data_IF_911325261216
#
_entry.id   IF_911325261216
#
_cell.length_a   1.000
_cell.length_b   1.000
_cell.length_c   1.000
_cell.angle_alpha   90.00
_cell.angle_beta   90.00
_cell.angle_gamma   90.00
#
_symmetry.space_group_name_H-M   'P 1'
#
loop_
_entity.id
_entity.type
_entity.pdbx_description
1 polymer ?
#
# COMPACT_ATOMS: atom_id res chain seq x y z
N UNK A 1 34.28 -20.84 -8.83
CA UNK A 1 33.39 -20.79 -9.33
C UNK A 1 32.96 -19.45 -8.55
N UNK A 2 32.65 -17.99 -8.22
CA UNK A 2 32.80 -17.49 -7.57
C UNK A 2 30.89 -16.70 -7.39
N UNK A 3 30.31 -17.01 -6.58
CA UNK A 3 28.42 -16.55 -7.24
C UNK A 3 28.88 -15.09 -6.72
N UNK A 4 29.04 -14.41 -8.05
CA UNK A 4 28.54 -12.76 -7.65
C UNK A 4 27.32 -12.14 -7.00
N UNK A 5 27.72 -11.87 -5.51
CA UNK A 5 26.56 -11.43 -4.89
C UNK A 5 25.89 -9.81 -5.88
N UNK A 6 24.78 -10.51 -6.06
CA UNK A 6 24.06 -8.81 -6.67
C UNK A 6 23.49 -7.99 -5.29
N UNK A 7 24.31 -7.38 -4.64
CA UNK A 7 24.31 -6.19 -4.11
C UNK A 7 23.79 -5.30 -4.50
N UNK A 8 22.22 -5.66 -4.54
CA UNK A 8 21.25 -4.50 -5.17
C UNK A 8 20.45 -3.95 -3.86
N UNK A 9 21.46 -2.74 -3.56
CA UNK A 9 20.48 -1.89 -1.90
C UNK A 9 19.65 -1.89 -2.75
N UNK A 10 18.56 -1.77 -1.30
CA UNK A 10 17.59 -1.96 -0.96
C UNK A 10 16.86 -0.52 -0.91
N UNK A 11 16.96 0.11 -2.45
CA UNK A 11 16.38 1.55 -2.75
C UNK A 11 15.66 1.44 -2.60
N UNK A 12 14.85 1.95 -1.01
CA UNK A 12 13.87 2.62 -1.17
C UNK A 12 12.95 2.90 -2.28
N UNK A 13 11.69 2.19 -2.63
CA UNK A 13 10.53 2.41 -3.41
C UNK A 13 10.61 4.03 -3.52
N UNK A 14 10.31 5.16 -4.57
CA UNK A 14 10.28 6.06 -4.43
C UNK A 14 8.54 6.17 -3.73
N UNK A 15 7.79 5.67 -3.81
CA UNK A 15 6.79 5.20 -2.79
C UNK A 15 6.97 5.52 -1.97
N UNK A 16 7.82 4.70 -1.10
CA UNK A 16 8.08 4.42 0.34
C UNK A 16 8.57 5.60 0.58
N UNK A 17 10.03 5.99 -0.19
CA UNK A 17 9.89 7.17 0.26
C UNK A 17 9.56 9.07 0.75
N UNK A 18 8.47 8.88 -0.86
CA UNK A 18 7.16 9.60 -0.54
C UNK A 18 6.04 9.84 0.76
N UNK A 19 5.68 8.24 0.75
CA UNK A 19 4.74 7.88 2.03
C UNK A 19 5.36 8.28 3.29
N UNK A 20 6.55 8.21 3.53
CA UNK A 20 7.16 8.40 4.64
C UNK A 20 7.46 9.56 5.03
N UNK A 21 8.00 11.01 3.67
CA UNK A 21 8.35 12.05 4.28
C UNK A 21 6.49 12.94 4.31
N UNK A 22 5.66 12.51 3.50
CA UNK A 22 4.39 13.13 3.33
C UNK A 22 3.40 12.32 4.08
N UNK A 23 3.47 11.67 5.62
CA UNK A 23 3.04 10.24 6.00
C UNK A 23 0.84 11.02 6.14
N UNK A 24 1.30 11.96 7.36
CA UNK A 24 -0.08 13.09 7.36
C UNK A 24 -1.08 13.12 5.95
N UNK A 25 -0.38 13.87 5.06
CA UNK A 25 -0.68 14.28 3.69
C UNK A 25 -1.38 13.21 2.86
N UNK A 26 -0.91 11.83 3.02
CA UNK A 26 -1.01 10.50 2.39
C UNK A 26 -1.90 9.95 3.05
N UNK A 27 -2.09 10.23 4.20
CA UNK A 27 -3.49 9.27 4.78
C UNK A 27 -4.50 10.12 4.72
N UNK A 28 -4.56 11.65 4.42
CA UNK A 28 -5.74 12.68 4.31
C UNK A 28 -6.34 12.46 3.03
N UNK A 29 -5.40 12.17 1.82
CA UNK A 29 -5.79 12.36 0.91
C UNK A 29 -6.40 10.81 0.60
N UNK A 30 -5.75 9.80 0.82
CA UNK A 30 -6.06 8.23 0.62
C UNK A 30 -7.07 7.96 1.83
N UNK A 31 -7.00 8.27 2.96
CA UNK A 31 -7.89 7.75 3.78
C UNK A 31 -8.61 8.44 4.66
N UNK A 32 -9.48 9.65 4.14
CA UNK A 32 -9.59 10.84 5.15
C UNK A 32 -10.34 10.87 6.59
N UNK A 33 -11.46 9.72 6.57
CA UNK A 33 -12.43 8.82 7.71
C UNK A 33 -10.98 8.50 8.56
N UNK A 34 -9.85 7.90 8.25
CA UNK A 34 -8.82 7.60 9.80
C UNK A 34 -8.12 8.55 9.41
N UNK A 35 -7.68 9.90 8.96
CA UNK A 35 -6.93 10.33 9.26
C UNK A 35 -7.97 11.49 10.19
N UNK A 36 -9.16 11.67 10.29
CA UNK A 36 -9.86 12.46 11.07
C UNK A 36 -9.80 11.87 12.54
N UNK A 37 -9.68 10.64 13.16
CA UNK A 37 -9.41 10.11 13.90
C UNK A 37 -7.84 10.17 14.13
N UNK A 38 -6.96 10.38 14.28
CA UNK A 38 -5.47 10.78 14.47
C UNK A 38 -5.42 12.14 14.92
N UNK A 39 -4.28 11.85 15.80
CA UNK A 39 -3.56 12.60 16.67
C UNK A 39 -2.63 13.40 16.13
N UNK A 40 -2.75 14.25 15.37
CA UNK A 40 -1.63 14.73 14.40
C UNK A 40 -0.35 15.48 15.23
N UNK A 41 -1.17 15.96 16.46
CA UNK A 41 0.14 16.53 17.65
C UNK A 41 0.87 15.65 17.96
N UNK A 42 0.63 13.94 17.60
CA UNK A 42 2.10 13.11 18.91
C UNK A 42 2.24 12.83 17.69
N UNK A 43 3.53 12.83 18.02
CA UNK A 43 4.75 12.51 16.63
C UNK A 43 4.73 10.71 16.23
N UNK A 44 4.24 10.73 14.68
CA UNK A 44 4.32 9.18 14.28
C UNK A 44 5.30 8.29 14.45
N UNK A 45 5.40 6.99 14.81
CA UNK A 45 6.84 6.09 14.54
C UNK A 45 6.62 5.29 13.59
N UNK A 46 7.37 5.37 12.76
CA UNK A 46 7.86 3.70 11.77
C UNK A 46 8.74 3.22 12.52
N UNK A 47 7.87 1.34 12.14
CA UNK A 47 8.30 0.69 12.47
C UNK A 47 8.72 -0.53 12.12
N UNK A 48 9.56 -0.10 10.87
CA UNK A 48 10.41 -0.75 9.83
C UNK A 48 11.07 -1.99 10.33
N UNK A 49 11.81 -1.48 11.20
CA UNK A 49 12.58 -2.81 11.90
C UNK A 49 11.70 -4.02 12.28
N UNK A 50 11.18 -3.47 13.11
CA UNK A 50 10.02 -4.71 13.70
C UNK A 50 9.34 -5.23 12.47
N UNK A 51 8.82 -4.51 11.39
CA UNK A 51 8.28 -5.35 10.77
C UNK A 51 8.87 -6.47 9.62
N UNK A 52 10.15 -6.03 9.19
CA UNK A 52 11.25 -6.91 9.16
C UNK A 52 11.68 -7.71 9.13
N UNK A 53 11.48 -7.84 10.71
CA UNK A 53 11.83 -9.20 12.12
C UNK A 53 10.32 -9.92 11.92
N UNK A 54 9.38 -9.43 11.46
CA UNK A 54 8.36 -9.97 11.49
C UNK A 54 8.06 -10.69 10.14
N UNK A 55 8.42 -10.10 9.08
CA UNK A 55 8.57 -10.81 7.42
C UNK A 55 9.74 -11.24 7.03
N UNK A 56 10.70 -11.87 7.09
CA UNK A 56 11.94 -12.29 7.18
C UNK A 56 11.70 -12.99 5.70
N UNK A 57 10.96 -14.03 5.16
CA UNK A 57 10.63 -14.53 4.31
C UNK A 57 10.25 -14.04 2.93
N UNK A 58 9.44 -13.00 3.26
CA UNK A 58 8.54 -12.29 2.62
C UNK A 58 9.96 -11.88 1.27
N UNK A 59 9.13 -11.81 0.13
CA UNK A 59 9.94 -11.52 -1.32
C UNK A 59 9.83 -10.02 -1.17
N UNK A 60 9.03 -9.56 0.11
CA UNK A 60 8.52 -7.86 0.65
C UNK A 60 9.65 -6.25 0.58
N UNK A 61 10.85 -7.03 -0.15
CA UNK A 61 11.16 -5.76 -0.53
C UNK A 61 11.89 -5.35 -1.28
N UNK A 62 11.13 -5.91 -2.30
CA UNK A 62 11.79 -5.95 -4.10
C UNK A 62 10.48 -5.27 -4.76
N UNK A 63 9.24 -5.37 -4.27
CA UNK A 63 8.00 -5.53 -5.15
C UNK A 63 6.97 -3.99 -4.46
N UNK A 64 7.48 -3.97 -2.99
CA UNK A 64 6.01 -3.16 -1.99
C UNK A 64 6.60 -2.34 -1.50
N UNK A 65 5.94 -1.15 -1.33
CA UNK A 65 6.43 -0.18 -0.38
C UNK A 65 5.47 -0.24 1.07
N UNK A 66 5.47 -1.33 1.65
CA UNK A 66 5.33 -1.91 2.90
C UNK A 66 5.29 -0.97 4.39
N UNK A 67 4.92 -0.08 4.91
CA UNK A 67 5.23 0.30 5.93
C UNK A 67 4.46 0.22 6.74
N UNK A 68 4.99 -0.17 8.02
CA UNK A 68 4.06 -0.66 9.16
C UNK A 68 4.19 0.97 10.81
N UNK A 69 3.40 1.89 10.50
CA UNK A 69 3.44 2.97 11.54
C UNK A 69 2.33 2.65 12.67
N UNK A 70 3.01 3.28 13.58
CA UNK A 70 2.32 3.55 15.28
C UNK A 70 1.63 5.06 15.43
N UNK A 71 0.25 5.23 15.19
CA UNK A 71 0.10 6.96 15.17
C UNK A 71 -0.87 6.52 16.81
N UNK A 72 -1.28 7.70 17.29
CA UNK A 72 -2.65 7.42 18.10
C UNK A 72 -3.51 8.42 17.67
N UNK A 73 -4.91 8.11 18.29
CA UNK A 73 -6.10 8.56 18.08
C UNK A 73 -5.97 9.41 19.16
N UNK A 74 -7.09 10.99 18.94
CA UNK A 74 -7.88 11.71 19.56
C UNK A 74 -7.94 10.74 21.13
N UNK A 75 -7.90 10.92 21.94
CA UNK A 75 -7.90 10.30 23.34
C UNK A 75 -6.92 9.37 23.85
N UNK A 76 -5.73 9.34 23.02
CA UNK A 76 -4.76 9.05 23.44
C UNK A 76 -4.29 7.24 23.59
N UNK A 77 -5.10 6.25 22.97
CA UNK A 77 -4.70 5.40 22.48
C UNK A 77 -3.61 5.35 21.32
N UNK A 78 -3.10 4.29 21.07
CA UNK A 78 -2.16 4.12 19.84
C UNK A 78 -2.81 2.89 19.24
N UNK A 79 -3.03 3.23 17.80
CA UNK A 79 -3.31 2.56 17.00
C UNK A 79 -2.02 1.88 15.93
N UNK A 80 -2.03 1.10 15.53
CA UNK A 80 -0.73 0.20 14.06
C UNK A 80 -1.47 0.58 13.29
N UNK A 81 -1.13 1.46 12.27
CA UNK A 81 -1.46 1.54 10.53
C UNK A 81 -0.18 0.25 10.24
N UNK A 82 -0.47 -0.87 9.09
CA UNK A 82 -0.19 -1.52 8.26
C UNK A 82 -0.41 -0.29 6.80
N UNK A 83 0.80 -0.31 6.30
CA UNK A 83 0.12 0.32 5.15
C UNK A 83 0.84 -0.42 4.50
N UNK A 84 0.01 -1.28 3.03
CA UNK A 84 0.61 -1.46 2.12
C UNK A 84 0.47 -0.71 0.68
N UNK A 85 1.66 -0.15 -0.06
CA UNK A 85 0.98 0.13 -1.71
C UNK A 85 1.56 -0.67 -2.29
N UNK A 86 0.38 -1.16 -2.77
CA UNK A 86 0.89 -2.29 -4.20
C UNK A 86 1.36 -1.53 -5.63
N UNK A 87 2.24 -1.76 -5.91
CA UNK A 87 3.00 -0.97 -7.42
C UNK A 87 3.47 -1.71 -7.91
N UNK A 88 2.88 -1.72 -8.96
CA UNK A 88 2.53 -2.71 -10.40
C UNK A 88 2.65 -4.19 -10.20
N UNK A 89 1.92 -4.47 -9.48
CA UNK A 89 1.41 -5.78 -9.68
C UNK A 89 0.50 -6.21 -10.69
N UNK A 90 0.71 -7.44 -11.38
CA UNK A 90 -0.15 -8.28 -11.94
C UNK A 90 -1.50 -8.61 -10.62
N UNK A 91 -2.38 -8.66 -10.87
CA UNK A 91 -3.88 -9.27 -10.02
C UNK A 91 -2.97 -10.54 -9.57
N UNK A 92 -3.05 -10.51 -7.97
CA UNK A 92 -2.62 -12.14 -7.36
C UNK A 92 -3.49 -12.40 -6.40
N UNK A 93 -3.97 -13.96 -6.66
CA UNK A 93 -5.13 -14.08 -6.25
C UNK A 93 -4.48 -14.37 -4.15
N UNK A 94 -3.34 -14.39 -4.16
CA UNK A 94 -2.49 -14.60 -3.02
C UNK A 94 -1.97 -13.33 -2.03
N UNK A 95 -2.53 -11.84 -2.69
CA UNK A 95 -2.67 -11.00 -1.69
C UNK A 95 -3.95 -10.62 -0.67
N UNK A 96 -4.67 -10.64 -0.21
CA UNK A 96 -5.75 -10.88 0.57
C UNK A 96 -5.38 -11.96 1.53
N UNK A 97 -5.14 -12.94 0.88
CA UNK A 97 -4.06 -14.05 2.30
C UNK A 97 -2.85 -13.74 2.84
N UNK A 98 -1.68 -12.60 2.03
CA UNK A 98 -0.48 -11.99 2.07
C UNK A 98 -0.89 -10.65 3.30
N UNK A 99 -2.06 -10.23 2.90
CA UNK A 99 -2.54 -9.50 4.23
C UNK A 99 -2.38 -9.43 5.54
N UNK A 100 -3.56 -10.45 5.32
CA UNK A 100 -4.08 -11.32 6.51
C UNK A 100 -2.99 -11.98 7.52
N UNK A 101 -2.23 -12.59 6.66
CA UNK A 101 -0.70 -12.84 7.35
C UNK A 101 0.50 -11.97 7.97
N UNK A 102 0.23 -10.76 7.42
CA UNK A 102 0.87 -9.58 7.70
C UNK A 102 -0.12 -9.17 9.34
N UNK A 103 -0.84 -9.17 9.21
CA UNK A 103 -2.35 -8.73 10.54
C UNK A 103 -2.01 -9.81 11.21
N UNK A 104 -1.63 -11.32 11.42
CA UNK A 104 -1.67 -12.27 12.43
C UNK A 104 -0.26 -11.71 12.89
N UNK A 105 1.00 -11.91 12.30
CA UNK A 105 2.28 -11.64 12.76
C UNK A 105 2.32 -10.36 13.64
N UNK A 106 1.88 -9.01 13.26
CA UNK A 106 1.54 -7.71 13.96
C UNK A 106 0.61 -8.26 15.57
N UNK A 107 -0.26 -8.83 15.11
CA UNK A 107 -0.90 -9.04 16.19
C UNK A 107 -0.19 -10.01 17.30
N UNK A 108 0.54 -10.67 16.64
CA UNK A 108 1.19 -11.54 17.96
C UNK A 108 2.52 -10.77 18.67
N UNK A 109 3.19 -10.16 17.86
CA UNK A 109 4.02 -9.40 18.33
C UNK A 109 3.55 -8.20 19.14
N UNK A 110 2.28 -7.27 18.41
CA UNK A 110 2.04 -6.00 19.43
C UNK A 110 0.83 -6.41 20.13
N UNK A 111 0.11 -7.39 20.23
CA UNK A 111 -1.16 -7.88 20.96
C UNK A 111 -1.75 -6.97 20.71
N UNK A 112 -1.74 -6.51 19.45
CA UNK A 112 -2.82 -5.41 19.20
C UNK A 112 -2.72 -5.47 17.74
N UNK A 113 -4.24 -6.01 17.02
CA UNK A 113 -4.58 -5.64 15.68
C UNK A 113 -4.27 -4.50 14.80
N UNK A 114 -3.50 -4.84 13.57
CA UNK A 114 -3.39 -2.99 12.99
C UNK A 114 -4.46 -2.78 12.12
N UNK A 115 -4.79 -2.02 11.74
CA UNK A 115 -5.66 -1.43 10.82
C UNK A 115 -4.54 -1.98 9.18
N UNK A 116 -5.06 -2.80 8.38
CA UNK A 116 -4.72 -2.49 7.15
C UNK A 116 -5.37 -1.67 6.12
N UNK A 117 -4.15 -0.66 5.56
CA UNK A 117 -4.52 -0.06 4.57
C UNK A 117 -3.88 -0.41 3.07
N UNK A 118 -4.88 -0.65 2.02
CA UNK A 118 -4.18 -0.48 0.79
C UNK A 118 -4.29 0.37 -0.05
N UNK A 119 -3.16 0.71 -0.86
CA UNK A 119 -3.77 2.01 -2.06
C UNK A 119 -2.94 0.64 -2.88
N UNK A 120 -3.74 0.39 -4.15
CA UNK A 120 -3.63 -0.32 -5.36
C UNK A 120 -3.15 0.53 -6.60
N UNK A 121 -1.99 0.50 -6.95
CA UNK A 121 -1.49 0.88 -8.27
C UNK A 121 -1.44 0.42 -9.58
N UNK A 122 -2.21 -0.56 -9.69
CA UNK A 122 -2.54 -1.46 -10.89
C UNK A 122 -3.21 -0.61 -12.08
N UNK A 123 -3.65 -1.27 -13.03
CA UNK A 123 -4.32 -0.93 -14.16
C UNK A 123 -5.38 -1.65 -14.44
N UNK A 124 -5.89 -2.88 -13.72
CA UNK A 124 -7.01 -3.44 -13.68
C UNK A 124 -8.22 -3.02 -13.24
N UNK A 125 -9.34 -2.59 -13.87
CA UNK A 125 -10.50 -1.52 -13.12
C UNK A 125 -11.21 -2.91 -12.18
N UNK A 126 -11.04 -4.46 -12.37
CA UNK A 126 -11.94 -5.58 -11.79
C UNK A 126 -10.88 -5.84 -10.67
N UNK A 127 -9.59 -5.51 -10.29
CA UNK A 127 -8.87 -6.21 -9.43
C UNK A 127 -9.15 -5.30 -7.91
N UNK A 128 -9.83 -5.52 -7.19
CA UNK A 128 -10.36 -4.99 -6.26
C UNK A 128 -10.34 -5.46 -4.82
N UNK A 129 -9.16 -6.29 -4.49
CA UNK A 129 -9.36 -7.08 -3.12
C UNK A 129 -9.67 -6.26 -1.87
N UNK A 130 -10.43 -6.28 -1.34
CA UNK A 130 -10.67 -6.18 0.24
C UNK A 130 -11.21 -6.91 1.94
N UNK A 131 -10.88 -7.92 0.79
CA UNK A 131 -11.06 -9.36 2.14
C UNK A 131 -10.22 -10.21 2.00
N UNK A 132 -10.25 -11.06 3.44
CA UNK A 132 -9.72 -12.44 2.99
C UNK A 132 -10.46 -13.37 4.00
N UNK A 133 -11.13 -14.44 3.62
CA UNK A 133 -11.62 -15.54 4.50
C UNK A 133 -11.78 -16.78 4.43
N UNK A 134 -12.50 -17.71 4.90
CA UNK A 134 -12.68 -18.45 4.93
C UNK A 134 -13.36 -19.41 5.71
N UNK A 135 -14.21 -20.67 5.23
CA UNK A 135 -15.14 -21.62 6.18
C UNK A 135 -14.73 -23.23 5.79
N UNK A 136 -14.59 -23.75 7.32
CA UNK A 136 -14.05 -24.95 7.25
C UNK A 136 -14.91 -25.52 8.78
N UNK A 137 -15.52 -26.68 8.62
CA UNK A 137 -16.00 -27.40 9.11
C UNK A 137 -16.27 -26.77 10.90
N UNK A 138 -17.44 -25.86 10.11
CA UNK A 138 -18.06 -24.79 11.01
C UNK A 138 -16.80 -24.15 11.69
N UNK A 139 -15.77 -23.52 11.50
CA UNK A 139 -15.11 -22.50 11.72
C UNK A 139 -14.95 -21.81 10.52
N UNK A 140 -14.93 -19.98 10.90
CA UNK A 140 -15.04 -19.13 9.73
C UNK A 140 -14.23 -18.19 10.47
N UNK A 141 -13.74 -17.40 9.17
CA UNK A 141 -12.58 -16.25 9.74
C UNK A 141 -13.30 -15.13 8.77
N UNK A 142 -13.38 -13.99 8.91
CA UNK A 142 -13.69 -13.16 7.88
C UNK A 142 -12.27 -11.71 8.59
N UNK A 143 -12.21 -11.42 7.23
CA UNK A 143 -11.11 -10.35 7.57
C UNK A 143 -11.42 -9.45 6.73
N UNK A 144 -11.82 -7.80 6.81
CA UNK A 144 -11.36 -6.72 6.16
C UNK A 144 -10.49 -6.12 6.06
N UNK A 145 -10.42 -5.24 4.60
CA UNK A 145 -9.26 -4.34 4.73
C UNK A 145 -9.43 -2.83 4.16
N UNK A 146 -9.26 -1.87 4.58
CA UNK A 146 -9.44 -0.49 3.48
C UNK A 146 -8.91 -0.23 1.83
N UNK A 147 -9.63 -0.19 1.05
CA UNK A 147 -8.10 -0.41 -0.23
C UNK A 147 -9.10 1.16 -0.97
N UNK A 148 -8.16 1.37 -1.32
CA UNK A 148 -7.78 2.40 -2.65
C UNK A 148 -7.43 2.64 -3.71
N UNK A 149 -8.05 2.61 -4.74
CA UNK A 149 -7.59 2.40 -6.17
C UNK A 149 -6.86 3.55 -7.05
N UNK A 150 -5.51 3.98 -7.31
CA UNK A 150 -5.12 4.72 -7.97
C UNK A 150 -5.87 5.45 -9.23
N UNK A 151 -6.64 4.03 -9.62
CA UNK A 151 -7.18 4.36 -11.61
C UNK A 151 -8.48 5.10 -10.95
N UNK A 152 -9.45 4.99 -10.14
CA UNK A 152 -10.55 5.66 -9.98
C UNK A 152 -10.27 7.64 -9.30
N UNK A 153 -9.56 7.87 -9.25
CA UNK A 153 -8.73 9.04 -9.24
C UNK A 153 -8.64 9.71 -10.68
N UNK A 154 -8.57 8.66 -12.01
CA UNK A 154 -8.70 9.37 -13.19
C UNK A 154 -10.00 9.93 -13.89
N UNK A 155 -11.29 9.97 -12.92
CA UNK A 155 -12.19 10.23 -13.33
C UNK A 155 -12.80 11.57 -12.56
N UNK A 156 -11.55 11.86 -11.26
CA UNK A 156 -11.81 13.12 -10.28
C UNK A 156 -10.59 14.05 -10.93
N UNK A 157 -10.23 14.17 -12.11
CA UNK A 157 -8.37 14.68 -12.61
C UNK A 157 -8.52 16.56 -11.96
N UNK A 158 -9.73 17.00 -12.67
CA UNK A 158 -9.98 18.43 -12.19
C UNK A 158 -9.78 18.48 -10.49
N UNK A 159 -10.20 17.59 -9.78
CA UNK A 159 -10.25 17.54 -8.09
C UNK A 159 -8.44 17.66 -7.96
N UNK A 160 -8.06 16.87 -8.51
CA UNK A 160 -6.77 16.72 -8.72
C UNK A 160 -5.99 17.52 -8.91
N UNK A 161 -5.93 18.31 -10.30
CA UNK A 161 -5.60 19.41 -10.58
C UNK A 161 -5.63 20.94 -9.53
N UNK A 162 -6.45 21.10 -8.71
CA UNK A 162 -6.62 22.06 -8.01
C UNK A 162 -6.66 21.63 -6.47
N UNK A 163 -6.08 20.44 -6.15
CA UNK A 163 -5.64 20.11 -5.10
C UNK A 163 -4.16 20.39 -4.62
N UNK A 164 -3.73 21.19 -3.49
CA UNK A 164 -2.76 21.00 -2.84
C UNK A 164 -2.12 20.04 -1.67
N UNK A 165 -2.69 18.97 -2.04
CA UNK A 165 -2.61 17.66 -1.57
C UNK A 165 -0.83 17.27 -2.22
N UNK A 166 0.15 16.93 -1.50
CA UNK A 166 1.46 16.61 -2.92
C UNK A 166 0.89 14.94 -3.25
N UNK A 167 0.25 14.19 -3.17
CA UNK A 167 -0.42 12.87 -3.24
C UNK A 167 -1.45 13.29 -4.62
N UNK A 168 -1.76 14.17 -4.80
CA UNK A 168 -2.67 14.49 -6.06
C UNK A 168 -1.56 14.56 -7.13
N UNK A 169 -0.53 15.26 -7.01
CA UNK A 169 0.25 15.35 -7.82
C UNK A 169 1.24 14.23 -8.50
N UNK A 170 1.52 13.54 -7.19
CA UNK A 170 1.89 11.89 -7.33
C UNK A 170 1.09 11.28 -8.16
N UNK A 171 -0.40 10.92 -7.77
CA UNK A 171 -1.34 10.28 -8.72
C UNK A 171 -1.46 10.64 -10.16
N UNK A 172 -1.52 11.70 -10.51
CA UNK A 172 -1.54 12.10 -11.55
C UNK A 172 -0.54 11.93 -12.23
N UNK A 173 0.59 12.08 -11.60
CA UNK A 173 2.15 11.30 -12.35
C UNK A 173 1.66 9.78 -12.65
N UNK A 174 1.36 9.07 -11.52
CA UNK A 174 1.84 8.04 -11.59
C UNK A 174 0.38 7.19 -12.89
N UNK A 175 -0.85 7.61 -12.77
CA UNK A 175 -2.14 7.87 -14.00
C UNK A 175 -1.03 8.26 -15.42
N UNK A 176 -0.75 9.07 -15.38
CA UNK A 176 -0.29 9.73 -17.25
C UNK A 176 1.06 8.50 -17.44
N UNK A 177 1.72 8.13 -16.14
CA UNK A 177 2.86 7.37 -17.25
C UNK A 177 1.98 5.93 -17.27
N UNK A 178 1.35 5.54 -16.87
CA UNK A 178 0.68 3.95 -16.76
C UNK A 178 -0.01 4.13 -18.40
N UNK A 179 -0.75 5.51 -18.21
CA UNK A 179 -1.31 5.75 -19.94
C UNK A 179 0.01 5.39 -20.93
N UNK A 180 1.31 6.18 -20.96
CA UNK A 180 1.61 6.36 -21.84
C UNK A 180 2.44 4.44 -21.82
N UNK A 181 2.56 4.16 -21.19
CA UNK A 181 2.89 2.81 -21.09
C UNK A 181 2.34 1.62 -22.42
N UNK A 182 0.77 1.99 -21.83
CA UNK A 182 0.06 1.38 -22.67
C UNK A 182 -0.10 1.81 -24.37
N UNK A 183 -0.21 3.27 -24.50
CA UNK A 183 -0.01 3.47 -25.75
C UNK A 183 1.47 3.04 -26.45
N UNK A 184 2.73 2.49 -25.49
CA UNK A 184 3.65 2.17 -26.24
C UNK A 184 3.29 0.61 -26.66
N UNK A 185 3.18 -0.15 -26.19
CA UNK A 185 2.44 -1.12 -26.11
C UNK A 185 1.51 -1.61 -27.30
N UNK A 186 0.27 -0.67 -27.35
CA UNK A 186 -0.42 -0.33 -28.36
C UNK A 186 0.24 -0.05 -29.57
N UNK A 187 1.28 0.40 -29.78
CA UNK A 187 2.13 1.05 -31.12
C UNK A 187 2.69 -0.39 -31.30
N UNK A 188 3.32 -1.05 -30.43
CA UNK A 188 3.76 -2.16 -30.71
C UNK A 188 3.53 -3.04 -31.34
N UNK A 189 2.36 -3.57 -30.79
CA UNK A 189 0.75 -4.72 -31.22
C UNK A 189 0.93 -3.99 -32.83
N UNK A 190 0.49 -2.85 -32.86
CA UNK A 190 0.14 -2.51 -34.12
C UNK A 190 0.98 -2.26 -35.75
N UNK A 191 2.60 -2.58 -34.87
CA UNK A 191 3.51 -2.67 -36.39
C UNK A 191 3.82 -4.56 -36.20
N UNK A 192 3.10 -5.27 -35.64
CA UNK A 192 3.61 -6.52 -35.64
C UNK A 192 2.37 -6.96 -36.88
N UNK A 193 1.29 -6.80 -36.65
CA UNK A 193 0.22 -6.95 -37.98
C UNK A 193 0.57 -5.98 -39.05
#
# INVERSE_FOLDING_TARGET
MAKKGNDRADADSPWKMILRQYFQQAIEFFFPDIANKIDWNIPVAFLDREFQQLTPDSEVGKRFADQLVRVYQKGGNSIILLIHLEVQAEPEDIFPERIFTYLLRIFDYFHQPPISLVILCDNDPEWRPDRYGFTTFGSSLQFNFTTVKLLDYAERWEELEVSQNVFATVVMTHLKAQEMKRNVTRRKEWKLR
#
